data_IF_203942477605
#
_entry.id   IF_203942477605
#
_cell.length_a   1.000
_cell.length_b   1.000
_cell.length_c   1.000
_cell.angle_alpha   90.00
_cell.angle_beta   90.00
_cell.angle_gamma   90.00
#
_symmetry.space_group_name_H-M   'P 1'
#
loop_
_entity.id
_entity.type
_entity.pdbx_description
1 polymer ?
#
# COMPACT_ATOMS: atom_id res chain seq x y z
N UNK A 1 -2.83 -19.20 7.00
CA UNK A 1 -3.21 -20.47 6.79
C UNK A 1 -4.94 -20.29 6.80
N UNK A 2 -5.46 -21.09 6.89
CA UNK A 2 -7.30 -20.77 7.03
C UNK A 2 -7.43 -21.43 7.98
N UNK A 3 -6.45 -22.74 8.49
CA UNK A 3 -7.35 -23.40 9.47
C UNK A 3 -7.08 -23.14 11.12
N UNK A 4 -7.55 -23.87 12.06
CA UNK A 4 -7.70 -23.16 13.34
C UNK A 4 -6.41 -22.85 13.43
N UNK A 5 -5.48 -23.49 13.24
CA UNK A 5 -3.75 -23.01 13.88
C UNK A 5 -3.38 -21.80 12.62
N UNK A 6 -3.86 -21.41 11.75
CA UNK A 6 -3.69 -20.30 10.92
C UNK A 6 -2.99 -19.17 11.59
N UNK A 7 -3.20 -18.78 12.71
CA UNK A 7 -3.04 -17.63 13.27
C UNK A 7 -1.49 -17.51 13.92
N UNK A 8 -1.03 -18.91 14.27
CA UNK A 8 0.36 -19.61 14.73
C UNK A 8 1.68 -19.58 13.83
N UNK A 9 0.85 -19.55 12.57
CA UNK A 9 1.65 -19.81 11.51
C UNK A 9 2.12 -18.76 10.56
N UNK A 10 1.81 -17.53 11.17
CA UNK A 10 1.78 -16.18 10.32
C UNK A 10 3.40 -16.43 9.39
N UNK A 11 4.49 -16.58 9.94
CA UNK A 11 5.46 -16.43 9.02
C UNK A 11 6.50 -17.52 9.64
N UNK A 12 6.26 -18.74 8.48
CA UNK A 12 7.77 -19.59 8.47
C UNK A 12 8.68 -19.38 7.64
N UNK A 13 9.88 -19.78 7.57
CA UNK A 13 10.60 -19.61 6.39
C UNK A 13 10.94 -21.35 6.15
N UNK A 14 11.14 -21.73 4.83
CA UNK A 14 11.05 -22.71 4.79
C UNK A 14 12.97 -22.45 3.74
N UNK A 15 13.99 -22.94 4.12
CA UNK A 15 15.26 -22.62 2.63
C UNK A 15 14.25 -23.50 1.19
N UNK A 16 14.92 -23.05 0.15
CA UNK A 16 14.58 -23.42 -1.31
C UNK A 16 15.66 -24.69 -1.10
N UNK A 17 14.68 -25.74 -1.99
CA UNK A 17 14.72 -27.20 -2.20
C UNK A 17 14.78 -27.62 -1.05
N UNK A 18 14.27 -27.41 0.22
CA UNK A 18 13.88 -28.54 1.20
C UNK A 18 12.88 -28.20 1.48
N UNK A 19 12.07 -29.61 2.15
CA UNK A 19 10.46 -30.25 2.42
C UNK A 19 10.05 -30.24 0.60
N UNK A 20 8.42 -30.88 0.65
CA UNK A 20 7.98 -30.54 -0.36
C UNK A 20 7.93 -29.18 -1.20
N UNK A 21 7.60 -28.45 -0.18
CA UNK A 21 7.83 -27.02 -0.67
C UNK A 21 8.72 -26.18 -1.12
N UNK A 22 9.71 -26.38 -0.78
CA UNK A 22 10.57 -26.12 -0.95
C UNK A 22 11.81 -26.37 -2.65
N UNK A 23 10.94 -28.09 -2.35
CA UNK A 23 11.55 -28.49 -3.66
C UNK A 23 10.64 -27.91 -5.29
N UNK A 24 9.54 -28.43 -4.46
CA UNK A 24 8.76 -27.93 -5.83
C UNK A 24 8.72 -26.20 -5.96
N UNK A 25 8.99 -25.10 -5.47
CA UNK A 25 9.71 -24.37 -5.21
C UNK A 25 10.56 -23.67 -6.72
N UNK A 26 11.72 -24.79 -6.09
CA UNK A 26 12.87 -25.13 -6.63
C UNK A 26 12.83 -25.45 -8.57
N UNK A 27 11.97 -26.85 -8.59
CA UNK A 27 11.78 -27.41 -9.94
C UNK A 27 10.97 -26.63 -11.01
N UNK A 28 9.59 -26.36 -9.71
CA UNK A 28 8.00 -25.77 -11.05
C UNK A 28 7.70 -26.64 -11.07
N UNK A 29 8.01 -28.32 -10.79
CA UNK A 29 6.53 -29.35 -10.60
C UNK A 29 6.15 -29.41 -9.42
N UNK A 30 4.49 -30.09 -9.96
CA UNK A 30 3.85 -30.26 -8.93
C UNK A 30 3.95 -31.31 -8.58
N UNK A 31 3.76 -31.77 -6.77
CA UNK A 31 4.40 -33.12 -6.58
C UNK A 31 2.54 -33.85 -5.14
N UNK A 32 2.06 -34.54 -5.41
CA UNK A 32 1.14 -35.48 -4.78
C UNK A 32 2.25 -36.63 -3.76
N UNK A 33 1.84 -36.33 -2.88
CA UNK A 33 2.78 -36.76 -1.62
C UNK A 33 1.19 -37.92 -0.72
N UNK A 34 0.84 -38.99 -1.05
CA UNK A 34 0.01 -39.42 0.06
C UNK A 34 0.65 -40.14 1.19
N UNK A 35 1.42 -40.03 1.35
CA UNK A 35 2.14 -40.52 2.68
C UNK A 35 3.72 -39.69 2.75
N UNK A 36 3.62 -38.44 3.69
CA UNK A 36 4.92 -38.03 3.82
C UNK A 36 5.77 -38.16 4.51
N UNK A 37 5.81 -39.85 5.47
CA UNK A 37 6.89 -40.82 5.79
C UNK A 37 7.34 -41.36 5.09
N UNK A 38 6.99 -41.46 4.13
CA UNK A 38 7.68 -42.46 3.02
C UNK A 38 8.45 -41.61 1.83
N UNK A 39 7.82 -40.14 2.32
CA UNK A 39 8.68 -39.61 1.48
C UNK A 39 9.73 -38.93 1.73
N UNK A 40 11.28 -39.01 0.62
CA UNK A 40 12.89 -38.68 1.62
C UNK A 40 12.73 -36.93 1.83
N UNK A 41 11.83 -36.35 0.78
CA UNK A 41 12.08 -34.86 1.24
C UNK A 41 11.01 -34.25 2.24
N UNK A 42 10.72 -35.14 2.35
CA UNK A 42 9.90 -34.48 3.91
C UNK A 42 10.62 -33.94 5.34
N UNK A 43 9.94 -32.33 5.26
CA UNK A 43 10.67 -31.75 5.98
C UNK A 43 9.94 -31.40 7.60
N UNK A 44 10.31 -32.22 8.64
CA UNK A 44 9.48 -31.62 10.03
C UNK A 44 8.93 -30.69 10.93
N UNK A 45 10.31 -29.60 10.38
CA UNK A 45 10.77 -28.34 11.29
C UNK A 45 9.07 -27.73 11.17
N UNK A 46 8.43 -27.76 10.13
CA UNK A 46 7.37 -26.83 10.21
C UNK A 46 6.37 -27.58 11.01
N UNK A 47 6.44 -29.08 10.99
CA UNK A 47 4.99 -29.37 11.85
C UNK A 47 5.54 -29.34 13.37
N UNK A 48 7.08 -29.44 13.44
CA UNK A 48 7.24 -29.17 15.44
C UNK A 48 6.89 -27.81 15.25
N UNK A 49 7.29 -26.71 14.86
CA UNK A 49 6.31 -25.53 15.08
C UNK A 49 5.32 -25.19 15.38
N UNK A 50 4.25 -26.04 14.46
CA UNK A 50 2.70 -25.90 14.24
C UNK A 50 2.08 -26.64 15.30
N UNK A 51 2.74 -28.06 15.93
CA UNK A 51 2.12 -29.07 16.31
C UNK A 51 1.30 -29.90 15.52
N UNK A 52 0.98 -29.26 14.03
CA UNK A 52 0.22 -29.94 12.79
C UNK A 52 1.14 -31.01 12.47
N UNK A 53 0.22 -32.48 12.69
CA UNK A 53 0.58 -33.60 11.89
C UNK A 53 0.24 -33.74 10.34
N UNK A 54 1.13 -33.09 9.31
CA UNK A 54 0.55 -33.62 8.04
C UNK A 54 1.09 -35.13 8.12
N UNK A 55 0.04 -35.54 6.62
CA UNK A 55 0.03 -37.27 6.56
C UNK A 55 0.13 -37.05 5.03
N UNK A 56 -0.80 -36.48 4.60
CA UNK A 56 -0.71 -36.42 3.06
C UNK A 56 -0.29 -34.54 2.41
N UNK A 57 -0.10 -34.44 1.24
CA UNK A 57 0.68 -33.04 0.70
C UNK A 57 -0.23 -33.37 -0.92
N UNK A 58 -0.56 -32.31 -1.44
CA UNK A 58 -0.48 -31.92 -2.91
C UNK A 58 0.30 -30.38 -2.38
N UNK A 59 1.32 -30.01 -3.52
CA UNK A 59 1.89 -28.88 -3.62
C UNK A 59 1.66 -28.75 -4.98
N UNK A 60 1.46 -27.48 -5.73
CA UNK A 60 1.53 -27.19 -6.78
C UNK A 60 2.27 -25.52 -7.06
N UNK A 61 2.85 -25.15 -8.09
CA UNK A 61 3.84 -23.97 -8.60
C UNK A 61 2.90 -23.14 -8.80
N UNK A 62 2.80 -21.91 -8.39
CA UNK A 62 2.42 -20.53 -8.41
C UNK A 62 3.21 -20.13 -9.67
N UNK A 63 2.45 -20.24 -10.73
CA UNK A 63 3.84 -20.00 -12.20
C UNK A 63 3.12 -18.50 -13.10
N UNK A 64 3.64 -17.59 -12.77
CA UNK A 64 3.14 -16.30 -14.22
C UNK A 64 4.32 -16.11 -14.89
N UNK A 65 3.70 -15.92 -16.08
CA UNK A 65 4.69 -15.30 -17.00
C UNK A 65 6.09 -16.29 -17.56
N UNK A 66 5.81 -17.57 -17.06
CA UNK A 66 6.92 -18.31 -16.99
C UNK A 66 8.50 -18.28 -15.53
N UNK A 67 7.39 -17.71 -14.47
CA UNK A 67 8.10 -17.45 -13.38
C UNK A 67 7.13 -17.79 -12.47
N UNK A 68 7.89 -18.87 -11.24
CA UNK A 68 7.48 -18.94 -10.32
C UNK A 68 7.45 -17.79 -9.28
N UNK A 69 6.17 -17.47 -8.53
CA UNK A 69 5.77 -16.54 -7.69
C UNK A 69 5.64 -17.22 -6.47
N UNK A 70 5.61 -18.46 -6.64
CA UNK A 70 5.14 -19.17 -5.13
C UNK A 70 4.79 -20.62 -5.53
N UNK A 71 4.09 -21.03 -4.34
CA UNK A 71 3.81 -22.67 -3.97
C UNK A 71 2.77 -22.47 -3.29
N UNK A 72 1.80 -23.13 -4.16
CA UNK A 72 0.97 -23.50 -3.10
C UNK A 72 0.25 -24.90 -2.61
N UNK A 73 0.19 -25.28 -1.44
CA UNK A 73 -0.02 -26.46 -0.61
C UNK A 73 -1.23 -26.55 -0.19
N UNK A 74 -1.79 -27.79 -0.07
CA UNK A 74 -2.88 -28.63 0.74
C UNK A 74 -2.72 -29.68 1.50
N UNK A 75 -3.56 -30.03 2.67
CA UNK A 75 -2.91 -31.06 3.38
C UNK A 75 -3.24 -31.92 3.84
N UNK A 76 -3.94 -33.23 4.33
CA UNK A 76 -4.36 -33.81 5.05
C UNK A 76 -6.18 -34.16 4.06
N UNK A 77 -6.18 -34.43 3.22
CA UNK A 77 -7.76 -34.55 2.62
C UNK A 77 -8.55 -35.04 3.79
N UNK A 78 -9.55 -34.44 3.68
CA UNK A 78 -10.73 -34.52 4.53
C UNK A 78 -11.79 -35.91 4.14
N UNK A 79 -12.40 -36.39 5.63
CA UNK A 79 -13.34 -37.63 5.07
C UNK A 79 -12.53 -39.02 5.58
N UNK A 80 -11.89 -38.98 5.60
CA UNK A 80 -10.13 -40.59 6.15
C UNK A 80 -10.42 -41.03 4.14
N UNK A 81 -9.95 -39.85 2.93
CA UNK A 81 -9.72 -39.99 1.89
C UNK A 81 -8.38 -40.05 1.67
N UNK A 82 -7.75 -40.44 0.85
CA UNK A 82 -6.56 -40.21 0.19
C UNK A 82 -6.56 -39.07 -1.02
N UNK A 83 -5.54 -38.39 -0.95
CA UNK A 83 -5.40 -37.15 -2.59
C UNK A 83 -5.04 -38.21 -3.65
N UNK A 84 -5.30 -37.65 -5.07
CA UNK A 84 -5.36 -38.63 -6.00
C UNK A 84 -5.04 -37.27 -7.23
N UNK A 85 -4.21 -38.46 -8.44
CA UNK A 85 -4.50 -37.66 -9.90
C UNK A 85 -5.29 -36.30 -10.18
N UNK A 86 -6.69 -36.79 -9.98
CA UNK A 86 -7.80 -35.65 -10.12
C UNK A 86 -7.82 -34.41 -9.22
N UNK A 87 -7.17 -35.00 -8.21
CA UNK A 87 -7.38 -33.96 -6.98
C UNK A 87 -6.33 -32.96 -7.44
N UNK A 88 -5.09 -33.45 -7.92
CA UNK A 88 -3.88 -32.77 -8.65
C UNK A 88 -4.18 -31.95 -9.62
N UNK A 89 -4.55 -32.17 -10.36
CA UNK A 89 -5.07 -31.68 -11.78
C UNK A 89 -6.10 -30.67 -11.30
N UNK A 90 -6.98 -30.91 -10.89
CA UNK A 90 -7.79 -29.61 -10.51
C UNK A 90 -7.21 -28.44 -9.42
N UNK A 91 -6.53 -29.52 -8.26
CA UNK A 91 -5.32 -28.40 -7.97
C UNK A 91 -4.59 -27.29 -8.73
N UNK A 92 -3.59 -27.69 -9.47
CA UNK A 92 -2.61 -27.47 -10.52
C UNK A 92 -3.95 -26.23 -11.57
N UNK A 93 -5.08 -26.37 -11.85
CA UNK A 93 -5.87 -25.79 -12.78
C UNK A 93 -6.18 -24.47 -11.54
N UNK A 94 -6.44 -24.41 -10.28
CA UNK A 94 -6.39 -23.63 -9.18
C UNK A 94 -5.79 -22.73 -9.07
N UNK A 95 -4.08 -23.59 -9.09
CA UNK A 95 -2.87 -22.71 -8.83
C UNK A 95 -2.56 -21.44 -9.81
N UNK A 96 -3.31 -22.06 -11.20
CA UNK A 96 -3.09 -21.07 -12.10
C UNK A 96 -3.66 -19.89 -11.72
N UNK A 97 -4.96 -20.39 -11.68
CA UNK A 97 -5.70 -18.84 -11.00
C UNK A 97 -5.50 -18.17 -9.90
N UNK A 98 -4.72 -18.16 -8.96
CA UNK A 98 -4.63 -17.87 -7.96
C UNK A 98 -2.93 -17.35 -8.51
N UNK A 99 -2.07 -18.08 -9.31
CA UNK A 99 -0.79 -17.62 -9.62
C UNK A 99 -1.57 -15.66 -10.45
N UNK A 100 -2.43 -15.96 -11.59
CA UNK A 100 -2.60 -14.64 -12.13
C UNK A 100 -3.10 -14.02 -11.06
N UNK A 101 -4.17 -13.75 -10.06
CA UNK A 101 -5.05 -13.00 -9.09
C UNK A 101 -3.51 -12.63 -8.10
N UNK A 102 -2.69 -13.49 -7.36
CA UNK A 102 -1.41 -12.72 -6.84
C UNK A 102 -0.63 -12.17 -7.60
N UNK A 103 -0.68 -12.26 -9.16
CA UNK A 103 0.49 -11.01 -10.12
C UNK A 103 -0.28 -9.72 -9.89
N UNK A 104 -1.95 -10.43 -10.57
CA UNK A 104 -2.21 -8.92 -10.29
C UNK A 104 -2.41 -8.14 -9.30
N UNK A 105 -2.77 -8.52 -8.06
CA UNK A 105 -2.93 -8.11 -6.91
C UNK A 105 -1.77 -7.48 -6.23
N UNK A 106 -0.56 -7.87 -6.65
CA UNK A 106 1.17 -7.01 -6.81
C UNK A 106 1.08 -5.39 -7.42
N UNK A 107 1.22 -6.29 -8.76
CA UNK A 107 0.85 -5.30 -10.10
C UNK A 107 0.37 -4.02 -9.32
N UNK A 108 -1.11 -3.93 -9.06
CA UNK A 108 -1.88 -2.93 -8.67
C UNK A 108 -1.40 -2.07 -7.14
N UNK A 109 -0.90 -3.04 -6.59
CA UNK A 109 -0.02 -2.08 -5.26
C UNK A 109 0.94 -1.68 -5.38
N UNK A 110 2.39 -1.98 -6.92
CA UNK A 110 3.29 -1.38 -7.08
C UNK A 110 2.79 -0.62 -8.23
N UNK A 111 1.94 -0.26 -8.36
CA UNK A 111 1.20 0.87 -9.14
C UNK A 111 0.69 2.09 -8.33
N UNK A 112 0.46 1.86 -6.74
CA UNK A 112 -0.19 2.67 -5.82
C UNK A 112 1.40 3.39 -5.37
N UNK A 113 2.28 2.47 -4.77
CA UNK A 113 3.52 3.37 -4.61
C UNK A 113 3.86 3.72 -5.33
N UNK A 114 4.19 3.56 -6.76
CA UNK A 114 5.03 4.23 -7.70
C UNK A 114 4.02 5.64 -7.69
N UNK A 115 2.78 5.34 -7.73
CA UNK A 115 2.03 6.79 -8.04
C UNK A 115 2.28 7.86 -6.62
N UNK A 116 2.47 7.16 -5.60
CA UNK A 116 2.56 8.03 -4.30
C UNK A 116 4.34 8.21 -4.38
N UNK A 117 5.07 7.99 -4.61
CA UNK A 117 6.53 8.16 -4.39
C UNK A 117 6.70 9.03 -5.76
N UNK A 118 6.02 8.64 -6.77
CA UNK A 118 6.32 10.29 -7.99
C UNK A 118 5.81 11.86 -7.08
N UNK A 119 4.47 11.01 -6.47
CA UNK A 119 3.87 12.63 -5.82
C UNK A 119 4.67 13.35 -5.05
N UNK A 120 5.15 12.00 -3.86
CA UNK A 120 6.33 12.76 -3.11
C UNK A 120 7.80 13.20 -4.24
N UNK A 121 7.84 12.99 -4.87
CA UNK A 121 9.64 13.72 -5.39
C UNK A 121 9.25 14.97 -6.23
N UNK A 122 7.99 15.48 -6.53
CA UNK A 122 7.18 16.36 -6.59
C UNK A 122 7.22 17.17 -5.83
N UNK A 123 6.60 16.96 -4.54
CA UNK A 123 6.65 17.98 -3.66
C UNK A 123 8.13 18.21 -3.27
N UNK A 124 9.05 17.42 -2.67
CA UNK A 124 9.84 17.06 -2.64
C UNK A 124 10.49 18.18 -3.35
N UNK A 125 10.65 18.33 -4.35
CA UNK A 125 11.11 19.09 -5.48
C UNK A 125 11.21 20.55 -5.36
N UNK A 126 9.30 20.87 -4.75
CA UNK A 126 8.81 22.22 -4.40
C UNK A 126 9.40 22.57 -3.46
N UNK A 127 9.14 21.77 -2.27
CA UNK A 127 10.12 22.13 -0.96
C UNK A 127 11.68 22.53 -1.19
N UNK A 128 12.48 21.73 -1.84
CA UNK A 128 13.56 22.27 -2.47
C UNK A 128 13.77 23.60 -3.03
N UNK A 129 12.72 24.43 -3.70
CA UNK A 129 12.68 25.60 -4.13
C UNK A 129 12.24 26.64 -2.79
N UNK A 130 11.82 26.15 -2.30
CA UNK A 130 11.46 26.74 -1.09
C UNK A 130 12.51 26.91 0.25
N UNK A 131 13.42 28.15 0.26
CA UNK A 131 14.07 27.91 1.02
C UNK A 131 14.77 27.60 2.80
N UNK A 132 12.41 27.63 3.38
CA UNK A 132 12.04 27.90 4.37
C UNK A 132 11.89 26.38 4.92
N UNK A 133 11.20 25.46 3.32
CA UNK A 133 10.56 24.57 4.06
C UNK A 133 10.88 23.12 3.88
N UNK A 134 12.56 22.87 4.23
CA UNK A 134 13.56 21.51 3.84
C UNK A 134 12.73 20.84 4.75
N UNK A 135 12.24 19.91 4.43
CA UNK A 135 11.62 18.51 5.04
C UNK A 135 10.25 19.19 5.87
N UNK A 136 9.17 20.58 5.44
CA UNK A 136 7.91 20.57 6.58
C UNK A 136 7.29 19.55 5.94
N UNK A 137 7.13 19.22 4.72
CA UNK A 137 6.15 18.69 3.95
C UNK A 137 6.38 17.26 5.00
N UNK A 138 7.12 16.68 4.86
CA UNK A 138 7.86 15.15 5.64
C UNK A 138 6.97 15.24 7.27
N UNK A 139 7.81 16.60 7.93
CA UNK A 139 6.63 16.55 9.37
C UNK A 139 5.15 16.80 9.53
N UNK A 140 4.65 17.85 8.22
CA UNK A 140 3.29 17.85 7.86
C UNK A 140 2.47 16.65 7.96
N UNK A 141 3.04 15.52 7.15
CA UNK A 141 2.51 14.55 7.06
C UNK A 141 2.21 13.68 8.25
N UNK A 142 3.73 13.43 8.64
CA UNK A 142 4.18 12.89 10.22
C UNK A 142 2.81 13.50 11.48
N UNK A 143 2.90 14.35 11.90
CA UNK A 143 2.07 15.03 12.62
C UNK A 143 0.56 14.56 11.92
N UNK A 144 -0.05 14.84 10.77
CA UNK A 144 -1.41 14.50 10.31
C UNK A 144 -1.42 13.36 10.34
N UNK A 145 -0.78 11.89 10.07
CA UNK A 145 -1.55 11.17 10.27
C UNK A 145 -1.68 10.39 12.06
N UNK A 146 -0.55 10.98 12.54
CA UNK A 146 -0.75 10.49 14.28
C UNK A 146 -1.77 11.30 14.62
N UNK A 147 -2.12 12.62 14.14
CA UNK A 147 -3.83 12.65 14.48
C UNK A 147 -4.97 12.31 14.18
N UNK A 148 -4.60 11.75 12.61
CA UNK A 148 -5.64 10.79 12.32
C UNK A 148 -5.69 9.72 12.75
N UNK A 149 -4.81 8.99 12.98
CA UNK A 149 -4.53 7.48 14.39
C UNK A 149 -5.10 7.60 15.54
N UNK A 150 -5.24 9.09 16.61
CA UNK A 150 -6.18 9.46 17.61
C UNK A 150 -7.57 9.57 17.52
N UNK A 151 -7.72 10.15 16.47
CA UNK A 151 -9.02 10.09 15.73
C UNK A 151 -9.54 8.78 15.74
N UNK A 152 -11.43 8.43 16.56
CA UNK A 152 -11.83 7.41 17.18
C UNK A 152 -12.48 6.79 15.45
N UNK A 153 -13.03 7.92 14.80
CA UNK A 153 -13.71 7.59 13.64
C UNK A 153 -13.20 7.91 12.16
N UNK A 154 -12.12 7.21 11.90
CA UNK A 154 -11.31 7.96 10.60
C UNK A 154 -11.47 6.24 9.67
N UNK A 155 -12.03 5.99 8.75
CA UNK A 155 -11.98 4.81 7.32
C UNK A 155 -10.25 4.63 7.00
N UNK A 156 -10.39 3.54 6.67
CA UNK A 156 -9.04 3.64 5.80
C UNK A 156 -9.09 4.24 4.59
N UNK A 157 -9.96 4.38 3.91
CA UNK A 157 -10.09 5.89 2.86
C UNK A 157 -9.41 6.96 2.68
N UNK A 158 -10.71 7.02 3.88
CA UNK A 158 -10.41 8.78 4.74
C UNK A 158 -8.89 8.87 5.59
N UNK A 159 -8.09 7.87 6.04
CA UNK A 159 -6.73 8.14 6.15
C UNK A 159 -5.92 8.15 5.30
N UNK A 160 -6.17 7.78 4.27
CA UNK A 160 -5.32 7.70 2.32
C UNK A 160 -5.50 8.82 1.96
N UNK A 161 -6.87 9.62 2.16
CA UNK A 161 -7.28 10.77 1.52
C UNK A 161 -6.17 12.12 2.63
N UNK A 162 -6.34 11.75 3.99
CA UNK A 162 -5.36 12.47 4.88
C UNK A 162 -3.94 12.65 4.54
N UNK A 163 -3.54 11.35 4.25
CA UNK A 163 -2.81 11.11 3.87
C UNK A 163 -1.82 11.78 2.85
N UNK A 164 -2.99 11.64 1.78
CA UNK A 164 -1.97 12.40 0.27
C UNK A 164 -2.53 13.69 0.22
N UNK A 165 -3.71 14.31 0.91
CA UNK A 165 -3.82 15.69 0.59
C UNK A 165 -2.50 16.86 1.98
N UNK A 166 -1.99 15.75 3.05
CA UNK A 166 -0.72 16.63 3.52
C UNK A 166 0.29 16.38 2.76
N UNK A 167 0.70 15.23 1.88
CA UNK A 167 1.52 15.47 0.71
C UNK A 167 1.33 16.61 -0.10
N UNK A 168 0.31 16.82 -0.48
CA UNK A 168 -0.21 17.81 -1.69
C UNK A 168 -0.22 19.25 -1.42
N UNK A 169 -0.49 19.68 0.01
CA UNK A 169 -1.11 21.04 0.44
C UNK A 169 -0.48 21.78 0.04
N UNK A 170 0.84 22.12 -0.61
CA UNK A 170 1.63 22.74 -0.79
C UNK A 170 2.48 22.90 -2.16
N UNK A 171 1.51 21.64 -3.20
CA UNK A 171 1.76 21.71 -4.54
C UNK A 171 1.62 22.62 -5.23
N UNK A 172 1.01 23.50 -4.93
CA UNK A 172 0.17 24.58 -5.59
C UNK A 172 1.38 25.93 -5.90
N UNK A 173 2.88 25.74 -4.79
CA UNK A 173 3.85 26.76 -4.87
C UNK A 173 4.26 26.57 -5.89
N UNK A 174 4.23 25.62 -6.87
CA UNK A 174 4.80 25.57 -8.47
C UNK A 174 4.50 26.85 -8.84
N UNK A 175 2.74 27.27 -8.82
CA UNK A 175 2.64 28.82 -9.42
C UNK A 175 3.56 29.86 -8.95
N UNK A 176 3.97 29.98 -7.50
CA UNK A 176 4.15 31.19 -7.12
C UNK A 176 5.74 31.74 -7.96
N UNK A 177 5.50 32.93 -8.27
CA UNK A 177 6.84 33.31 -9.08
C UNK A 177 7.79 33.16 -8.13
N UNK A 178 8.98 33.20 -8.28
CA UNK A 178 9.91 32.22 -7.25
C UNK A 178 10.70 34.40 -6.79
N UNK A 179 10.46 35.55 -7.69
CA UNK A 179 10.96 36.69 -6.69
C UNK A 179 9.72 36.86 -5.21
N UNK A 180 8.62 36.53 -5.60
CA UNK A 180 7.71 36.19 -3.82
C UNK A 180 7.98 34.86 -3.10
N UNK A 181 8.07 33.68 -4.01
CA UNK A 181 8.79 33.05 -3.25
C UNK A 181 9.90 32.65 -1.73
N UNK A 182 10.59 33.11 -2.49
CA UNK A 182 12.51 33.84 -2.34
C UNK A 182 12.52 34.47 -1.66
N UNK A 183 11.91 35.61 -1.37
CA UNK A 183 11.56 36.89 -1.29
C UNK A 183 12.56 37.07 0.13
N UNK A 184 13.65 37.87 0.68
CA UNK A 184 14.16 38.09 1.56
C UNK A 184 13.45 39.14 2.18
N UNK A 185 12.64 38.59 3.75
CA UNK A 185 12.09 39.61 4.22
C UNK A 185 10.52 39.54 3.73
N UNK A 186 9.98 40.45 4.43
CA UNK A 186 8.48 40.50 4.56
C UNK A 186 7.73 40.95 3.03
N UNK A 187 6.51 39.89 2.58
CA UNK A 187 5.83 39.90 1.48
C UNK A 187 4.92 40.99 1.75
N UNK A 188 5.29 42.57 0.66
CA UNK A 188 4.39 43.41 0.59
C UNK A 188 2.66 43.08 0.74
N UNK A 189 1.49 43.70 0.56
CA UNK A 189 0.32 43.17 0.98
C UNK A 189 -0.20 42.41 -0.83
N UNK A 190 0.29 43.01 -1.66
CA UNK A 190 -0.22 42.25 -2.78
C UNK A 190 0.62 40.69 -3.36
N UNK A 191 2.00 41.31 -2.67
CA UNK A 191 2.75 39.73 -2.88
C UNK A 191 2.50 38.77 -2.37
N UNK A 192 1.74 39.37 -0.71
CA UNK A 192 0.92 38.31 0.22
C UNK A 192 -0.30 37.67 -0.14
N UNK A 193 -0.91 38.40 -1.01
CA UNK A 193 -2.06 37.99 -2.07
C UNK A 193 -2.08 37.23 -3.34
N UNK A 194 -0.92 37.27 -3.83
CA UNK A 194 -0.37 36.69 -4.44
C UNK A 194 -0.20 35.35 -4.00
N UNK A 195 0.93 35.00 -3.26
CA UNK A 195 1.25 33.87 -2.47
C UNK A 195 -0.07 33.07 -1.58
N UNK A 196 -0.97 33.63 -0.96
CA UNK A 196 -2.23 32.89 -0.58
C UNK A 196 -2.98 32.30 -1.88
N UNK A 197 -2.55 32.29 -3.26
CA UNK A 197 -3.23 31.68 -4.26
C UNK A 197 -2.68 30.12 -4.74
N UNK A 198 -1.68 30.07 -3.80
CA UNK A 198 -0.89 28.38 -4.15
C UNK A 198 -2.05 27.18 -3.55
N UNK A 199 -3.20 27.64 -3.57
CA UNK A 199 -3.76 26.86 -2.89
C UNK A 199 -4.81 26.92 -4.01
N UNK A 200 -5.32 27.70 -4.83
CA UNK A 200 -5.82 27.54 -6.22
C UNK A 200 -5.33 27.17 -7.08
N UNK A 201 -3.97 27.19 -7.17
CA UNK A 201 -2.66 26.53 -8.13
C UNK A 201 -2.66 25.05 -7.88
N UNK A 202 -2.45 24.67 -6.53
CA UNK A 202 -2.26 23.05 -6.13
C UNK A 202 -3.89 22.14 -6.65
N UNK A 203 -4.99 23.01 -6.31
CA UNK A 203 -6.58 22.36 -6.89
C UNK A 203 -5.93 22.39 -8.21
N UNK A 204 -5.88 23.46 -9.07
CA UNK A 204 -5.84 23.53 -10.67
C UNK A 204 -4.61 22.56 -11.29
N UNK A 205 -3.50 22.23 -10.51
CA UNK A 205 -2.62 21.26 -10.61
C UNK A 205 -2.85 20.02 -10.40
N UNK A 206 -4.24 19.26 -9.72
CA UNK A 206 -4.75 18.10 -9.26
C UNK A 206 -5.55 17.96 -10.05
N UNK A 207 -6.35 18.80 -10.20
CA UNK A 207 -7.83 18.93 -11.05
C UNK A 207 -7.86 17.92 -12.03
N UNK A 208 -6.82 17.57 -13.10
CA UNK A 208 -6.51 16.67 -14.59
C UNK A 208 -6.62 15.54 -13.96
N UNK A 209 -6.44 15.28 -12.69
CA UNK A 209 -5.77 13.87 -12.01
C UNK A 209 -7.18 13.34 -11.38
N UNK A 210 -7.97 12.22 -12.06
CA UNK A 210 -9.35 11.61 -11.53
C UNK A 210 -9.30 11.10 -10.22
N UNK A 211 -8.19 10.22 -9.93
CA UNK A 211 -7.86 9.95 -8.57
C UNK A 211 -7.48 10.86 -7.21
N UNK A 212 -7.72 12.42 -7.74
CA UNK A 212 -7.21 13.18 -6.84
C UNK A 212 -8.14 14.21 -6.34
N UNK A 213 -8.90 14.42 -7.33
CA UNK A 213 -10.27 15.52 -7.42
C UNK A 213 -11.10 15.51 -6.09
N UNK A 214 -11.43 14.36 -5.05
CA UNK A 214 -11.45 14.29 -4.12
C UNK A 214 -11.20 14.79 -3.06
N UNK A 215 -9.61 15.50 -3.23
CA UNK A 215 -9.05 15.95 -2.20
C UNK A 215 -8.33 17.27 -2.59
N UNK A 216 -9.23 17.92 -3.87
CA UNK A 216 -9.31 19.51 -4.11
C UNK A 216 -9.56 20.41 -2.93
N UNK A 217 -10.64 20.04 -2.56
CA UNK A 217 -11.54 20.51 -0.86
C UNK A 217 -10.22 20.88 -0.10
N UNK A 218 -9.73 19.81 0.05
CA UNK A 218 -8.71 19.78 1.20
C UNK A 218 -7.58 20.50 0.65
N UNK A 219 -6.95 20.36 -0.64
CA UNK A 219 -6.00 21.15 -0.85
C UNK A 219 -6.04 22.57 -0.96
N UNK A 220 -7.65 23.18 -1.45
CA UNK A 220 -7.97 24.82 -1.34
C UNK A 220 -7.94 25.07 -0.19
N UNK A 221 -8.53 24.49 1.34
CA UNK A 221 -9.04 25.43 2.23
C UNK A 221 -7.88 24.60 3.08
N UNK A 222 -6.27 24.40 3.06
CA UNK A 222 -5.31 24.08 4.23
C UNK A 222 -5.17 24.94 5.08
N UNK A 223 -5.52 26.69 4.53
CA UNK A 223 -5.19 27.81 5.17
C UNK A 223 -6.65 28.15 5.39
N UNK A 224 -7.99 27.51 5.77
CA UNK A 224 -8.41 28.07 6.46
C UNK A 224 -8.31 28.18 7.83
N UNK A 225 -9.17 28.90 8.77
CA UNK A 225 -9.30 28.89 9.71
C UNK A 225 -10.56 28.86 10.74
N UNK A 226 -10.51 28.17 11.67
CA UNK A 226 -12.02 27.86 12.22
C UNK A 226 -12.45 28.99 12.93
N UNK A 227 -12.02 30.71 12.92
CA UNK A 227 -12.32 31.37 13.27
C UNK A 227 -13.50 32.26 11.78
N UNK A 228 -12.98 31.52 10.82
CA UNK A 228 -13.48 32.40 9.25
C UNK A 228 -12.49 33.30 9.42
N UNK A 229 -11.21 33.75 9.40
CA UNK A 229 -10.37 34.43 9.28
C UNK A 229 -9.20 34.23 8.57
N UNK A 230 -9.35 32.90 8.32
CA UNK A 230 -8.85 31.92 6.63
C UNK A 230 -8.80 32.53 5.29
N UNK A 231 -8.22 31.50 4.80
CA UNK A 231 -8.12 31.90 2.82
C UNK A 231 -8.57 30.48 2.24
N UNK A 232 -8.84 30.50 1.16
CA UNK A 232 -9.31 31.24 0.28
C UNK A 232 -11.01 31.93 0.45
N UNK A 233 -11.81 31.58 1.21
CA UNK A 233 -13.03 30.86 1.25
C UNK A 233 -13.82 31.57 2.49
N UNK A 234 -12.86 31.74 3.82
CA UNK A 234 -13.39 32.60 4.94
C UNK A 234 -14.10 31.11 5.53
N UNK A 235 -14.27 30.14 5.25
CA UNK A 235 -15.13 29.20 6.04
C UNK A 235 -14.59 28.95 7.64
N UNK A 236 -15.91 28.81 8.47
CA UNK A 236 -15.54 28.58 9.63
C UNK A 236 -16.43 27.10 9.58
N UNK A 237 -15.86 26.84 10.87
CA UNK A 237 -16.02 26.03 11.71
C UNK A 237 -15.75 24.44 10.54
N UNK A 238 -17.41 23.62 10.96
CA UNK A 238 -17.46 22.39 10.66
C UNK A 238 -17.56 22.36 8.62
N UNK A 239 -17.74 23.68 8.43
CA UNK A 239 -17.25 23.85 6.99
C UNK A 239 -16.30 23.74 6.19
N UNK A 240 -15.28 24.11 6.78
CA UNK A 240 -13.94 23.55 6.40
C UNK A 240 -13.60 21.92 6.56
N UNK A 241 -12.94 21.46 5.00
CA UNK A 241 -13.17 19.84 4.95
C UNK A 241 -12.08 19.42 6.41
N UNK A 242 -12.44 17.97 6.62
CA UNK A 242 -11.67 17.95 7.91
C UNK A 242 -10.35 17.91 7.75
N UNK A 243 -10.19 17.18 6.24
CA UNK A 243 -8.39 16.62 6.47
C UNK A 243 -7.75 18.16 5.51
N UNK A 244 -8.31 19.43 5.28
CA UNK A 244 -7.58 20.36 5.32
C UNK A 244 -6.98 20.81 6.71
#
# INVERSE_FOLDING_TARGET
>A
ARGEKGKEAKEIRVPMGKGIVGWVAEHGRPLLVPDVKKDSRWFKGVDKKTKFVTRSIIAVPLISKGKIIGVSEVLNKKGNRHFNENDLELFEALGHQIAIAVENASLYTELDELFLSSIRAIVEAVDAKDPYTKGHSARVVEYSLLIGEALADISKDEFKQLEVSAILHDVGKIGVPDKILGKPGKLTPVEYAYMQRHSEFGSAIIEPIAKLRELIPNIMHHHERFDGKGYPDGLKAERIPLFA
#
